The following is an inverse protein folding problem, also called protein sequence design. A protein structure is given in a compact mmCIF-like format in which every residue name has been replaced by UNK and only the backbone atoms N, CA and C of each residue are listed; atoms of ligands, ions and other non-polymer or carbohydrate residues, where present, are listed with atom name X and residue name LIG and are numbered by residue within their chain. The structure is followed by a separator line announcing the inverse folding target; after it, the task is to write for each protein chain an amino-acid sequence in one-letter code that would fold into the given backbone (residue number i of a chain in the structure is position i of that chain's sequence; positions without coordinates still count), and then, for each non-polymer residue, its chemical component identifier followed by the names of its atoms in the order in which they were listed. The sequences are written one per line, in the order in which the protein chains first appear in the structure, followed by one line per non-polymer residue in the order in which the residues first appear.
data_IF_938203003712
#
_entry.id   IF_938203003712
#
_cell.length_a   1.000
_cell.length_b   1.000
_cell.length_c   1.000
_cell.angle_alpha   90.00
_cell.angle_beta   90.00
_cell.angle_gamma   90.00
#
_symmetry.space_group_name_H-M   'P 1'
#
loop_
_entity.id
_entity.type
_entity.pdbx_description
1 polymer ?
#
# COMPACT_ATOMS: atom_id res chain seq x y z
N UNK A 1 57.38 -39.59 -10.26
CA UNK A 1 56.99 -38.50 -9.65
C UNK A 1 55.89 -38.11 -10.27
N UNK A 2 54.44 -37.63 -9.91
CA UNK A 2 53.51 -37.27 -10.69
C UNK A 2 53.51 -35.72 -10.18
N UNK A 3 53.50 -35.02 -11.43
CA UNK A 3 53.33 -33.72 -11.04
C UNK A 3 51.24 -33.12 -11.18
N UNK A 4 51.34 -33.13 -9.81
CA UNK A 4 49.73 -32.22 -9.17
C UNK A 4 49.54 -31.10 -9.29
N UNK A 5 48.82 -30.76 -11.02
CA UNK A 5 49.26 -29.54 -11.19
C UNK A 5 47.94 -28.35 -10.52
N UNK A 6 48.79 -27.00 -10.18
CA UNK A 6 48.38 -26.57 -9.54
C UNK A 6 47.42 -25.49 -9.95
N UNK A 7 46.73 -25.85 -11.17
CA UNK A 7 45.44 -25.36 -11.66
C UNK A 7 43.87 -25.92 -10.83
N UNK A 8 44.03 -27.01 -10.10
CA UNK A 8 42.86 -27.18 -9.15
C UNK A 8 42.44 -26.87 -7.98
N UNK A 9 43.88 -26.18 -7.43
CA UNK A 9 43.70 -25.34 -6.21
C UNK A 9 43.19 -23.84 -6.42
N UNK A 10 43.45 -23.04 -7.30
CA UNK A 10 43.02 -21.93 -7.66
C UNK A 10 41.62 -21.59 -8.38
N UNK A 11 40.71 -22.65 -9.14
CA UNK A 11 39.71 -22.84 -9.16
C UNK A 11 38.82 -23.25 -7.77
N UNK A 12 39.02 -24.03 -6.99
CA UNK A 12 38.76 -23.99 -5.55
C UNK A 12 38.49 -22.79 -4.85
N UNK A 13 39.48 -21.89 -4.89
CA UNK A 13 39.56 -20.98 -4.26
C UNK A 13 38.81 -19.61 -4.95
N UNK A 14 38.79 -19.76 -6.00
CA UNK A 14 37.52 -18.97 -7.02
C UNK A 14 35.97 -18.70 -6.82
N UNK A 15 35.45 -20.40 -6.45
CA UNK A 15 34.59 -20.45 -6.33
C UNK A 15 34.37 -19.91 -4.45
N UNK A 16 34.88 -19.95 -3.24
CA UNK A 16 34.69 -19.57 -2.09
C UNK A 16 34.97 -18.21 -1.91
N UNK A 17 35.56 -17.68 -3.53
CA UNK A 17 34.93 -15.72 -2.75
C UNK A 17 34.20 -15.00 -3.29
N UNK A 18 33.30 -15.90 -3.86
CA UNK A 18 31.96 -15.13 -4.79
C UNK A 18 30.60 -15.71 -3.45
N UNK A 19 31.09 -16.29 -2.11
CA UNK A 19 29.53 -17.02 -1.40
C UNK A 19 30.34 -15.71 0.29
N UNK A 20 30.70 -14.62 0.46
CA UNK A 20 30.97 -14.34 1.62
C UNK A 20 30.35 -13.30 1.11
N UNK A 21 29.10 -12.62 1.47
CA UNK A 21 28.69 -11.34 2.01
C UNK A 21 29.34 -10.88 2.99
N UNK A 22 30.12 -9.93 2.23
CA UNK A 22 31.07 -8.98 3.15
C UNK A 22 30.09 -8.12 4.23
N UNK A 23 29.66 -8.73 5.52
CA UNK A 23 28.93 -7.96 6.75
C UNK A 23 30.24 -7.40 7.20
N UNK A 24 29.89 -5.89 6.67
CA UNK A 24 30.44 -4.92 7.41
C UNK A 24 29.73 -4.27 9.02
N UNK A 25 30.91 -4.42 9.95
CA UNK A 25 30.87 -4.29 11.02
C UNK A 25 29.24 -3.85 11.27
N UNK A 26 28.69 -4.64 12.50
CA UNK A 26 27.17 -4.14 13.08
C UNK A 26 27.52 -2.85 14.34
N UNK A 27 26.52 -2.25 14.51
CA UNK A 27 26.50 -1.31 15.22
C UNK A 27 26.63 -1.74 16.62
N UNK A 28 27.22 -0.59 17.84
CA UNK A 28 27.28 -0.88 19.04
C UNK A 28 26.24 -1.91 19.81
N UNK A 29 25.07 -1.58 19.25
CA UNK A 29 23.77 -2.15 19.92
C UNK A 29 23.65 -4.00 19.24
N UNK A 30 25.17 -4.58 18.12
CA UNK A 30 24.96 -5.36 17.54
C UNK A 30 24.21 -6.11 16.41
N UNK A 31 23.47 -4.77 15.85
CA UNK A 31 22.47 -4.49 14.67
C UNK A 31 22.86 -4.35 13.54
N UNK A 32 22.94 -4.64 12.29
CA UNK A 32 23.15 -4.70 10.83
C UNK A 32 22.18 -3.45 10.11
N UNK A 33 22.26 -2.41 10.19
CA UNK A 33 21.46 -1.67 9.82
C UNK A 33 22.24 -1.12 8.13
N UNK A 34 23.36 -1.20 7.86
CA UNK A 34 23.85 -1.04 6.30
C UNK A 34 22.42 -2.53 5.41
N UNK A 35 21.95 -1.51 4.28
CA UNK A 35 21.15 -2.57 3.79
C UNK A 35 22.10 -4.04 3.28
N UNK A 36 21.74 -4.91 3.12
CA UNK A 36 22.09 -6.11 3.22
C UNK A 36 21.29 -6.90 2.05
N UNK A 37 22.16 -6.77 0.12
CA UNK A 37 20.80 -7.54 -0.60
C UNK A 37 22.01 -9.02 -1.03
N UNK A 38 20.56 -9.71 -1.19
CA UNK A 38 20.48 -11.61 -0.80
C UNK A 38 19.89 -11.13 -2.51
N UNK A 39 20.85 -12.02 -3.58
CA UNK A 39 20.30 -12.20 -4.59
C UNK A 39 20.38 -13.97 -4.51
N UNK A 40 18.66 -14.02 -4.84
CA UNK A 40 18.19 -15.56 -4.94
C UNK A 40 18.93 -16.26 -6.42
N UNK A 41 19.55 -17.29 -7.08
CA UNK A 41 19.53 -17.81 -8.08
C UNK A 41 18.06 -19.14 -8.45
N UNK A 42 17.72 -19.30 -7.07
CA UNK A 42 16.14 -20.38 -7.01
C UNK A 42 15.69 -19.27 -5.82
N UNK A 43 14.43 -19.77 -6.11
CA UNK A 43 13.56 -19.36 -4.65
C UNK A 43 13.76 -20.79 -3.73
N UNK A 44 13.43 -20.36 -2.75
CA UNK A 44 13.39 -21.17 -1.51
C UNK A 44 14.93 -21.29 -0.90
N UNK A 45 15.74 -20.62 -1.13
CA UNK A 45 17.00 -20.79 -1.00
C UNK A 45 17.37 -19.72 0.17
N UNK A 46 16.61 -18.67 0.39
CA UNK A 46 16.77 -17.29 1.24
C UNK A 46 17.46 -17.72 2.75
N UNK A 47 17.00 -19.14 3.53
CA UNK A 47 17.60 -19.58 4.57
C UNK A 47 19.03 -20.48 4.67
N UNK A 48 19.44 -20.53 3.27
CA UNK A 48 20.98 -21.17 3.30
C UNK A 48 21.88 -19.94 3.20
N UNK A 49 20.46 -18.41 2.71
CA UNK A 49 21.97 -17.32 1.96
C UNK A 49 22.27 -16.64 3.54
N UNK A 50 20.79 -16.11 4.00
CA UNK A 50 21.27 -15.73 5.59
C UNK A 50 20.96 -16.78 6.85
N UNK A 51 22.35 -17.11 7.43
CA UNK A 51 22.59 -17.70 8.37
C UNK A 51 22.00 -17.52 9.72
N UNK A 52 21.55 -18.68 10.38
CA UNK A 52 20.59 -18.27 11.50
C UNK A 52 20.81 -17.12 12.73
N UNK A 53 21.87 -16.99 12.88
CA UNK A 53 22.92 -16.15 13.75
C UNK A 53 22.77 -14.52 13.53
N UNK A 54 22.63 -14.59 12.12
CA UNK A 54 22.69 -13.06 11.30
C UNK A 54 21.23 -12.21 11.20
N UNK A 55 20.26 -13.33 11.28
CA UNK A 55 18.75 -13.38 10.96
C UNK A 55 17.63 -12.26 12.23
N UNK A 56 18.13 -12.07 12.70
CA UNK A 56 17.35 -11.52 13.88
C UNK A 56 18.18 -9.99 14.25
N UNK A 57 19.58 -9.74 13.69
CA UNK A 57 20.20 -8.39 13.56
C UNK A 57 20.34 -7.73 12.02
N UNK A 58 19.99 -8.31 11.35
CA UNK A 58 19.24 -7.53 10.16
C UNK A 58 18.07 -6.40 9.93
N UNK A 59 18.24 -5.65 9.91
CA UNK A 59 17.44 -4.51 10.07
C UNK A 59 16.69 -3.97 8.65
N UNK A 60 17.66 -4.08 7.76
CA UNK A 60 17.60 -3.32 6.11
C UNK A 60 17.85 -4.84 5.35
N UNK A 61 16.82 -5.04 4.84
CA UNK A 61 17.28 -6.46 3.29
C UNK A 61 16.75 -5.85 2.29
N UNK A 62 17.19 -6.25 0.83
CA UNK A 62 16.72 -6.12 -0.55
C UNK A 62 17.19 -7.50 -0.53
N UNK A 63 16.09 -8.06 -1.73
CA UNK A 63 16.04 -9.59 -2.27
C UNK A 63 15.83 -9.22 -3.72
N UNK A 64 16.61 -10.27 -4.10
CA UNK A 64 16.72 -9.99 -6.45
C UNK A 64 16.42 -11.61 -6.26
N UNK A 65 15.46 -11.53 -7.60
CA UNK A 65 15.11 -12.77 -7.69
C UNK A 65 13.69 -13.40 -7.43
N UNK A 66 13.90 -15.09 -7.55
CA UNK A 66 12.37 -15.66 -7.19
C UNK A 66 12.55 -15.85 -5.68
N UNK A 67 11.52 -15.30 -4.78
CA UNK A 67 11.09 -16.54 -3.67
C UNK A 67 9.59 -16.52 -3.41
N UNK A 68 9.47 -17.81 -2.80
CA UNK A 68 7.91 -18.93 -2.96
C UNK A 68 8.26 -18.80 -0.66
N UNK A 69 7.29 -19.69 -0.52
CA UNK A 69 6.84 -19.88 0.63
C UNK A 69 8.31 -20.23 1.68
N UNK A 70 8.96 -20.98 1.13
CA UNK A 70 10.01 -21.32 2.36
C UNK A 70 10.90 -19.80 2.61
N UNK A 71 11.27 -19.25 1.49
CA UNK A 71 11.97 -17.72 1.65
C UNK A 71 10.87 -16.87 2.39
N UNK A 72 9.49 -17.01 2.34
CA UNK A 72 8.53 -16.11 2.85
C UNK A 72 8.47 -16.64 4.38
N UNK A 73 8.50 -17.74 5.11
CA UNK A 73 8.66 -18.03 5.85
C UNK A 73 9.88 -17.28 6.74
N UNK A 74 11.21 -17.29 6.40
CA UNK A 74 12.58 -16.29 7.02
C UNK A 74 11.99 -15.07 6.81
N UNK A 75 11.67 -14.29 5.82
CA UNK A 75 11.50 -12.80 5.55
C UNK A 75 10.39 -12.98 6.86
N UNK A 76 9.22 -13.23 7.35
CA UNK A 76 8.88 -13.28 8.61
C UNK A 76 9.70 -13.37 9.81
N UNK A 77 10.15 -14.31 9.93
CA UNK A 77 10.97 -14.51 11.21
C UNK A 77 11.82 -13.66 11.26
N UNK A 78 12.05 -12.58 10.78
CA UNK A 78 13.06 -11.55 10.14
C UNK A 78 12.26 -10.87 10.82
N UNK A 79 11.24 -10.22 10.54
CA UNK A 79 10.36 -9.30 10.87
C UNK A 79 9.38 -9.30 11.87
N UNK A 80 9.94 -10.20 13.00
CA UNK A 80 9.80 -10.51 13.99
C UNK A 80 7.99 -11.52 14.58
N UNK A 81 8.02 -12.34 13.21
CA UNK A 81 6.74 -13.22 13.46
C UNK A 81 7.16 -14.85 13.17
N UNK A 82 6.87 -15.83 13.56
CA UNK A 82 7.20 -16.93 12.93
C UNK A 82 5.74 -17.75 12.20
N UNK A 83 6.31 -18.61 11.91
CA UNK A 83 4.71 -19.40 11.23
C UNK A 83 3.59 -19.76 11.60
N UNK A 84 3.99 -19.58 13.41
CA UNK A 84 2.36 -19.89 14.00
C UNK A 84 2.03 -18.26 14.31
N UNK A 85 2.79 -17.38 14.17
CA UNK A 85 2.43 -15.62 14.20
C UNK A 85 3.22 -15.33 15.86
N UNK A 86 3.91 -16.34 16.32
CA UNK A 86 4.61 -15.86 17.70
C UNK A 86 5.64 -15.55 17.44
N UNK A 87 6.30 -14.02 18.68
CA UNK A 87 6.92 -13.18 18.21
C UNK A 87 7.80 -13.92 18.34
N UNK A 88 9.14 -13.41 17.01
CA UNK A 88 9.96 -13.84 17.28
C UNK A 88 11.36 -12.68 17.56
N UNK A 89 12.83 -12.70 17.83
CA UNK A 89 14.12 -12.19 18.13
C UNK A 89 14.21 -11.05 16.79
N UNK A 90 13.56 -10.90 15.49
CA UNK A 90 13.82 -10.33 14.43
C UNK A 90 13.99 -8.65 14.11
N UNK A 91 14.66 -8.35 14.06
CA UNK A 91 14.69 -6.95 13.88
C UNK A 91 14.50 -6.22 12.19
N UNK A 92 13.99 -6.76 11.25
CA UNK A 92 13.82 -6.02 9.91
C UNK A 92 12.64 -5.18 10.28
N UNK A 93 13.56 -3.94 9.49
CA UNK A 93 12.81 -3.18 9.69
C UNK A 93 11.91 -1.85 7.94
N UNK A 94 12.95 -2.36 7.52
CA UNK A 94 13.22 -2.17 6.07
C UNK A 94 13.66 -3.24 4.96
N UNK A 95 12.51 -3.92 4.22
CA UNK A 95 12.20 -4.84 3.30
C UNK A 95 12.11 -4.15 1.77
N UNK A 96 12.77 -4.02 0.59
CA UNK A 96 13.19 -4.09 -0.86
C UNK A 96 12.85 -5.39 -1.41
N UNK A 97 11.49 -5.24 -2.13
CA UNK A 97 11.40 -6.66 -2.75
C UNK A 97 11.22 -6.04 -4.36
N UNK A 98 11.62 -4.73 -4.49
CA UNK A 98 11.25 -3.93 -5.85
C UNK A 98 12.17 -5.28 -7.49
N UNK A 99 13.35 -6.03 -6.80
CA UNK A 99 13.74 -6.65 -8.01
C UNK A 99 13.41 -8.15 -7.58
N UNK A 100 12.47 -8.23 -6.61
CA UNK A 100 12.05 -9.87 -6.41
C UNK A 100 10.42 -10.08 -7.28
N UNK A 101 10.37 -11.56 -7.13
CA UNK A 101 9.41 -11.76 -8.11
C UNK A 101 8.77 -12.91 -7.02
N UNK A 102 7.59 -12.47 -6.60
CA UNK A 102 6.68 -13.83 -5.76
C UNK A 102 6.25 -15.07 -6.84
N UNK A 103 6.51 -16.16 -6.77
CA UNK A 103 6.42 -17.37 -7.10
C UNK A 103 5.83 -18.59 -6.63
N UNK A 104 5.03 -19.32 -7.08
CA UNK A 104 3.98 -19.75 -6.29
C UNK A 104 5.11 -21.66 -5.39
N UNK A 105 5.07 -22.35 -4.26
CA UNK A 105 5.64 -23.49 -3.94
C UNK A 105 6.85 -22.99 -2.57
N UNK A 106 7.24 -24.28 -2.72
CA UNK A 106 7.89 -23.92 -1.07
C UNK A 106 7.20 -23.95 -0.07
N UNK A 107 7.64 -23.99 1.25
CA UNK A 107 6.64 -24.72 2.23
C UNK A 107 5.69 -23.42 2.56
N UNK A 108 4.76 -23.97 3.34
CA UNK A 108 3.71 -22.90 3.67
C UNK A 108 4.44 -21.92 5.05
N UNK A 109 3.65 -20.47 4.68
CA UNK A 109 4.78 -19.34 5.39
C UNK A 109 4.05 -19.16 6.54
N UNK A 110 3.08 -19.19 6.83
CA UNK A 110 1.74 -18.89 8.20
C UNK A 110 0.75 -20.25 8.38
N UNK A 111 0.73 -20.05 9.45
CA UNK A 111 -0.56 -20.78 10.26
C UNK A 111 -1.12 -20.14 11.24
N UNK A 112 -2.53 -20.14 10.11
CA UNK A 112 -3.29 -19.38 11.32
C UNK A 112 -4.90 -20.18 11.13
N UNK A 113 -5.61 -19.92 11.81
CA UNK A 113 -7.26 -20.36 12.07
C UNK A 113 -7.57 -21.90 11.30
N UNK A 114 -6.21 -22.80 11.78
CA UNK A 114 -6.34 -23.73 11.36
C UNK A 114 -6.22 -24.19 9.93
N UNK A 115 -5.56 -22.91 9.50
CA UNK A 115 -5.48 -23.42 7.61
C UNK A 115 -3.74 -22.63 7.64
N UNK A 116 -2.94 -23.45 6.43
CA UNK A 116 -1.90 -23.25 6.20
C UNK A 116 -2.33 -22.28 4.85
N UNK A 117 -0.86 -21.17 4.61
CA UNK A 117 -0.79 -20.05 4.18
C UNK A 117 0.86 -20.05 2.88
N UNK A 118 0.49 -20.49 1.73
CA UNK A 118 1.55 -20.89 0.40
C UNK A 118 1.49 -19.63 -0.28
N UNK A 119 2.61 -19.13 -0.80
CA UNK A 119 3.20 -18.59 -1.60
C UNK A 119 2.35 -19.10 -3.23
N UNK A 120 1.42 -17.73 -4.05
CA UNK A 120 0.89 -18.30 -5.50
C UNK A 120 1.50 -16.78 -6.20
N UNK A 121 1.81 -16.98 -7.64
CA UNK A 121 2.23 -16.05 -8.47
C UNK A 121 1.83 -14.73 -8.59
N UNK A 122 3.10 -14.07 -8.53
CA UNK A 122 2.54 -12.20 -8.19
C UNK A 122 1.58 -12.17 -6.96
N UNK A 123 1.33 -12.57 -6.13
CA UNK A 123 0.28 -12.46 -5.02
C UNK A 123 1.07 -12.26 -3.93
N UNK A 124 0.50 -11.15 -3.19
CA UNK A 124 0.87 -11.10 -1.53
C UNK A 124 -0.17 -11.86 -1.31
N UNK A 125 0.71 -13.20 -0.54
CA UNK A 125 -0.47 -13.95 0.18
C UNK A 125 -1.20 -13.16 1.55
N UNK A 126 -2.33 -14.03 1.96
CA UNK A 126 -3.28 -13.99 2.82
C UNK A 126 -1.78 -13.86 4.28
N UNK A 127 -2.29 -13.07 5.15
CA UNK A 127 -1.45 -13.07 6.19
C UNK A 127 -0.33 -12.87 6.30
N UNK A 128 0.43 -12.63 4.85
CA UNK A 128 1.95 -12.09 4.58
C UNK A 128 2.76 -11.66 5.54
N UNK A 129 2.00 -10.29 6.15
CA UNK A 129 2.72 -10.00 7.30
C UNK A 129 2.13 -9.48 8.14
N UNK A 130 0.94 -10.42 8.96
CA UNK A 130 0.23 -10.33 9.50
C UNK A 130 1.25 -9.89 11.14
N UNK A 131 0.66 -9.23 12.20
CA UNK A 131 1.56 -8.68 12.94
C UNK A 131 2.85 -8.31 13.21
N UNK A 132 3.43 -8.25 11.79
CA UNK A 132 4.96 -7.67 11.59
C UNK A 132 4.72 -6.32 12.11
N UNK A 133 5.34 -6.25 13.70
CA UNK A 133 5.34 -5.21 14.01
C UNK A 133 6.19 -3.67 14.40
N UNK A 134 7.65 -4.75 13.45
CA UNK A 134 8.87 -4.07 13.29
C UNK A 134 9.42 -3.46 12.30
N UNK A 135 8.10 -3.81 11.58
CA UNK A 135 8.47 -3.69 10.07
C UNK A 135 8.07 -1.60 9.32
N UNK A 136 8.34 -1.07 9.13
CA UNK A 136 8.53 0.69 8.89
C UNK A 136 8.24 0.76 7.28
N UNK A 137 9.00 -0.05 6.72
CA UNK A 137 8.69 0.45 5.42
C UNK A 137 8.94 -1.01 4.27
N UNK A 138 8.29 -0.61 3.24
CA UNK A 138 8.66 -2.31 2.36
C UNK A 138 8.39 -1.63 1.19
N UNK A 139 9.37 -1.88 0.16
CA UNK A 139 8.99 -2.06 -1.25
C UNK A 139 8.67 -3.05 -1.85
N UNK A 140 6.99 -3.46 -2.75
CA UNK A 140 6.54 -4.46 -3.03
C UNK A 140 6.94 -4.90 -4.48
N UNK A 141 7.01 -5.98 -5.06
CA UNK A 141 7.47 -6.38 -6.28
C UNK A 141 6.68 -5.65 -7.61
N UNK A 142 7.56 -5.37 -8.55
CA UNK A 142 6.52 -4.47 -9.25
C UNK A 142 5.55 -5.12 -10.02
N UNK A 143 5.65 -6.77 -10.05
CA UNK A 143 4.99 -7.91 -10.93
C UNK A 143 3.40 -8.17 -9.81
N UNK A 144 3.17 -7.42 -8.66
CA UNK A 144 2.41 -7.48 -7.84
C UNK A 144 1.30 -7.05 -8.46
N UNK A 145 -0.12 -8.68 -9.02
CA UNK A 145 -1.39 -7.92 -8.84
C UNK A 145 -2.55 -8.13 -7.87
N UNK A 146 -2.20 -8.47 -6.43
CA UNK A 146 -3.30 -9.04 -5.75
C UNK A 146 -2.55 -8.71 -4.20
N UNK A 147 -3.57 -7.92 -3.40
CA UNK A 147 -2.77 -8.20 -1.87
C UNK A 147 -3.86 -8.95 -1.19
N UNK A 148 -3.84 -10.06 -0.47
CA UNK A 148 -4.44 -11.38 0.01
C UNK A 148 -5.00 -10.36 1.42
N UNK A 149 -6.18 -11.42 2.18
CA UNK A 149 -6.66 -10.78 3.20
C UNK A 149 -6.05 -10.79 4.50
N UNK A 150 -5.75 -9.66 5.31
CA UNK A 150 -4.93 -9.38 6.64
C UNK A 150 -3.62 -9.45 6.02
N UNK A 151 -3.15 -9.46 5.23
CA UNK A 151 -1.62 -9.22 4.79
C UNK A 151 -0.98 -8.29 5.16
N UNK A 152 -1.52 -7.14 5.93
CA UNK A 152 -0.45 -5.76 6.48
C UNK A 152 -1.18 -6.16 7.95
N UNK A 153 -1.84 -6.85 8.14
CA UNK A 153 -2.74 -6.24 9.32
C UNK A 153 -1.63 -6.45 10.63
N UNK A 154 -2.07 -5.22 11.42
CA UNK A 154 -1.43 -5.23 12.73
C UNK A 154 -0.34 -4.80 12.52
N UNK A 155 0.51 -4.26 11.23
CA UNK A 155 1.66 -3.68 11.09
C UNK A 155 1.64 -2.05 11.25
N UNK A 156 1.49 -1.68 12.53
CA UNK A 156 0.87 0.29 13.33
C UNK A 156 2.35 0.93 12.73
N UNK A 157 3.89 0.47 12.79
CA UNK A 157 4.32 1.21 12.35
C UNK A 157 5.13 1.25 11.15
N UNK A 158 4.37 0.35 10.51
CA UNK A 158 4.10 0.82 8.70
C UNK A 158 3.81 2.31 8.10
N UNK A 159 5.03 2.92 8.04
CA UNK A 159 5.11 4.51 7.48
C UNK A 159 5.32 4.58 5.66
N UNK A 160 6.01 3.83 5.43
CA UNK A 160 6.15 3.54 4.06
C UNK A 160 5.99 2.26 3.37
N UNK A 161 5.02 2.40 2.04
CA UNK A 161 4.50 1.53 1.47
C UNK A 161 4.27 2.21 -0.09
N UNK A 162 4.86 1.63 -1.09
CA UNK A 162 4.34 1.72 -2.36
C UNK A 162 3.28 0.79 -2.91
N UNK A 163 2.65 1.07 -3.40
CA UNK A 163 2.14 -0.20 -3.98
C UNK A 163 2.17 -0.44 -5.64
N UNK A 164 2.08 -1.41 -6.26
CA UNK A 164 2.61 -1.23 -7.73
C UNK A 164 1.29 -0.92 -8.74
N UNK A 165 1.83 -0.05 -10.26
CA UNK A 165 0.49 0.21 -10.77
C UNK A 165 0.06 -1.28 -11.34
N UNK A 166 0.22 -2.19 -11.35
CA UNK A 166 -0.38 -3.68 -11.57
C UNK A 166 -1.15 -4.56 -10.55
N UNK A 167 -1.31 -3.66 -9.16
CA UNK A 167 -2.26 -4.14 -8.45
C UNK A 167 -3.68 -4.15 -8.82
N UNK A 168 -4.51 -4.82 -8.51
CA UNK A 168 -6.35 -4.67 -8.97
C UNK A 168 -7.24 -5.18 -8.15
N UNK A 169 -6.37 -5.84 -7.02
CA UNK A 169 -7.57 -6.25 -5.80
C UNK A 169 -6.70 -6.16 -4.29
N UNK A 170 -7.47 -5.80 -3.39
CA UNK A 170 -6.92 -5.55 -2.25
C UNK A 170 -8.07 -6.02 -1.47
N UNK A 171 -7.36 -7.49 -0.42
CA UNK A 171 -8.10 -8.39 0.33
C UNK A 171 -8.89 -7.57 1.52
N UNK A 172 -9.53 -8.40 2.11
CA UNK A 172 -10.44 -8.41 3.24
C UNK A 172 -9.44 -7.97 4.55
N UNK A 173 -9.53 -7.05 5.32
CA UNK A 173 -8.54 -6.59 6.19
C UNK A 173 -6.86 -6.39 5.98
N UNK A 174 -7.01 -6.23 4.79
CA UNK A 174 -5.52 -5.83 4.80
C UNK A 174 -4.53 -4.72 5.18
N UNK A 175 -4.59 -4.34 5.67
CA UNK A 175 -3.71 -2.99 6.10
C UNK A 175 -4.91 -2.64 7.45
N UNK A 176 -5.87 -3.81 8.04
CA UNK A 176 -6.31 -3.71 9.12
C UNK A 176 -5.23 -3.17 10.36
N UNK A 177 -5.68 -2.17 10.84
CA UNK A 177 -4.78 -1.59 12.14
C UNK A 177 -3.32 -1.10 11.46
N UNK A 178 -3.24 -0.77 10.25
CA UNK A 178 -1.90 0.02 9.97
C UNK A 178 -1.90 1.76 9.84
N UNK A 179 -2.30 1.88 11.44
CA UNK A 179 -2.25 3.44 11.90
C UNK A 179 -0.88 4.48 11.81
N UNK A 180 -0.07 3.54 11.18
CA UNK A 180 1.36 4.47 10.75
C UNK A 180 1.33 4.91 9.35
N UNK A 181 0.37 4.31 8.43
CA UNK A 181 0.09 4.77 7.27
C UNK A 181 -0.23 6.23 7.40
N UNK A 182 0.12 7.21 6.71
CA UNK A 182 -0.27 8.68 6.56
C UNK A 182 -0.86 9.08 5.45
N UNK A 183 -0.04 8.78 4.28
CA UNK A 183 -0.69 8.72 3.15
C UNK A 183 -0.26 7.49 1.93
N UNK A 184 -1.39 7.61 1.87
CA UNK A 184 -1.77 6.13 0.61
C UNK A 184 -1.83 6.62 -0.82
N UNK A 185 -1.14 6.11 -1.58
CA UNK A 185 -1.89 6.25 -2.94
C UNK A 185 -2.37 4.60 -3.89
N UNK A 186 -3.71 4.70 -4.18
CA UNK A 186 -4.11 3.55 -4.85
C UNK A 186 -3.71 3.40 -6.16
N UNK A 187 -3.29 2.74 -6.86
CA UNK A 187 -2.96 2.51 -8.33
C UNK A 187 -4.29 2.68 -8.92
N UNK A 188 -4.20 2.95 -10.31
CA UNK A 188 -5.64 2.85 -10.86
C UNK A 188 -6.30 2.24 -11.30
N UNK A 189 -5.35 0.73 -11.65
CA UNK A 189 -6.13 -0.68 -11.73
C UNK A 189 -7.00 -1.36 -10.37
N UNK A 190 -7.11 -0.65 -9.83
CA UNK A 190 -7.83 -1.52 -8.45
C UNK A 190 -9.56 -1.34 -9.00
N UNK A 191 -10.08 -2.02 -8.65
CA UNK A 191 -11.51 -1.96 -9.00
C UNK A 191 -12.40 -2.44 -7.62
N UNK A 192 -11.73 -2.93 -6.79
CA UNK A 192 -12.14 -3.29 -5.10
C UNK A 192 -11.46 -2.63 -4.52
N UNK A 193 -12.29 -2.67 -2.97
CA UNK A 193 -10.95 -2.40 -2.26
C UNK A 193 -12.50 -3.55 -1.16
N UNK A 194 -11.50 -4.51 -0.19
CA UNK A 194 -12.63 -5.69 0.70
C UNK A 194 -12.84 -5.11 1.87
N UNK A 195 -13.38 -5.90 2.72
CA UNK A 195 -13.94 -5.90 3.49
C UNK A 195 -13.09 -4.71 4.87
N UNK A 196 -13.18 -4.58 5.78
CA UNK A 196 -12.31 -3.81 6.72
C UNK A 196 -10.78 -3.53 6.31
N UNK A 197 -10.60 -3.31 4.74
CA UNK A 197 -9.11 -3.45 4.14
C UNK A 197 -8.83 -2.24 5.02
N UNK A 198 -9.09 -1.14 5.72
CA UNK A 198 -8.03 -0.57 6.11
C UNK A 198 -8.72 0.27 7.72
N UNK A 199 -9.45 -0.67 8.57
CA UNK A 199 -10.12 -0.41 9.24
C UNK A 199 -8.91 -0.11 10.39
N UNK A 200 -9.35 0.96 10.96
CA UNK A 200 -8.28 1.51 12.05
C UNK A 200 -6.83 1.87 11.41
N UNK A 201 -6.81 2.47 10.23
CA UNK A 201 -5.95 3.15 9.47
C UNK A 201 -5.76 4.96 10.10
N UNK A 202 -5.78 4.69 11.68
CA UNK A 202 -5.93 6.53 12.32
C UNK A 202 -4.82 7.30 11.44
N UNK A 203 -4.05 6.98 11.27
CA UNK A 203 -3.04 8.12 10.74
C UNK A 203 -3.24 8.26 9.36
N UNK A 204 -3.78 7.57 8.62
CA UNK A 204 -4.40 8.09 7.02
C UNK A 204 -5.02 9.44 6.97
N UNK A 205 -4.47 10.60 6.49
CA UNK A 205 -4.99 11.74 6.43
C UNK A 205 -5.59 12.19 4.74
N UNK A 206 -4.89 11.52 4.03
CA UNK A 206 -5.66 12.03 3.21
C UNK A 206 -5.89 10.51 2.33
N UNK A 207 -6.94 10.46 1.23
CA UNK A 207 -6.89 8.97 0.83
C UNK A 207 -7.49 9.30 -0.92
N UNK A 208 -6.57 9.08 -1.78
CA UNK A 208 -7.03 9.36 -3.22
C UNK A 208 -7.75 8.01 -3.59
N UNK A 209 -8.91 7.58 -4.06
CA UNK A 209 -9.28 6.40 -4.70
C UNK A 209 -9.46 6.89 -5.99
N UNK A 210 -8.95 5.59 -6.62
CA UNK A 210 -8.80 5.49 -8.52
C UNK A 210 -10.35 5.51 -8.97
N UNK A 211 -10.54 6.13 -10.42
CA UNK A 211 -11.50 6.35 -11.10
C UNK A 211 -12.23 4.80 -11.41
N UNK A 212 -11.39 3.71 -11.88
CA UNK A 212 -11.71 2.20 -11.90
C UNK A 212 -12.75 1.59 -10.67
N UNK A 213 -12.59 1.93 -9.76
CA UNK A 213 -12.85 1.46 -8.34
C UNK A 213 -14.56 1.89 -8.44
N UNK A 214 -14.89 0.24 -8.32
CA UNK A 214 -16.26 -0.06 -8.42
C UNK A 214 -16.96 -0.23 -6.55
N UNK A 215 -16.45 -0.58 -6.24
CA UNK A 215 -17.16 -0.85 -4.81
C UNK A 215 -15.94 -0.78 -3.80
N UNK A 216 -16.35 -0.42 -2.47
CA UNK A 216 -15.99 -0.45 -1.35
C UNK A 216 -16.65 -1.09 -0.26
N UNK A 217 -15.93 -2.06 0.27
CA UNK A 217 -16.24 -3.20 1.28
C UNK A 217 -17.11 -2.89 2.40
N UNK A 218 -17.51 -3.42 3.74
CA UNK A 218 -18.41 -3.25 4.61
C UNK A 218 -17.00 -2.71 5.65
N UNK A 219 -16.95 -1.21 6.27
CA UNK A 219 -15.90 -1.10 7.19
C UNK A 219 -14.70 -0.47 6.57
N UNK A 220 -14.75 -0.52 5.43
CA UNK A 220 -13.69 -0.66 4.76
C UNK A 220 -12.25 0.68 5.24
N UNK A 221 -13.15 1.49 5.21
CA UNK A 221 -12.52 2.92 6.06
C UNK A 221 -13.11 3.03 7.73
N UNK A 222 -13.25 2.01 8.46
CA UNK A 222 -13.95 2.72 9.56
C UNK A 222 -13.10 2.96 10.85
N UNK A 223 -13.21 3.66 11.48
CA UNK A 223 -11.79 4.35 12.12
C UNK A 223 -10.66 5.14 11.60
N UNK A 224 -10.80 5.62 10.40
CA UNK A 224 -9.83 6.48 9.67
C UNK A 224 -10.36 7.92 10.23
N UNK A 225 -9.94 8.03 11.53
CA UNK A 225 -10.35 9.05 12.36
C UNK A 225 -9.08 10.26 12.07
N UNK A 226 -8.33 9.96 10.99
CA UNK A 226 -6.80 11.04 10.58
C UNK A 226 -7.76 11.38 9.24
N UNK A 227 -8.55 11.18 8.51
CA UNK A 227 -8.65 11.16 7.42
C UNK A 227 -9.70 12.43 7.44
N UNK A 228 -9.12 13.86 6.73
CA UNK A 228 -9.98 14.85 6.51
C UNK A 228 -10.70 15.09 5.29
N UNK A 229 -10.56 14.62 4.22
CA UNK A 229 -11.44 14.35 3.12
C UNK A 229 -11.59 13.07 2.34
N UNK A 230 -13.00 13.36 1.85
CA UNK A 230 -12.81 12.07 1.13
C UNK A 230 -13.57 12.32 -0.47
N UNK A 231 -13.43 11.78 -1.66
CA UNK A 231 -14.02 12.16 -2.78
C UNK A 231 -14.61 10.59 -3.75
N UNK A 232 -15.83 10.43 -3.65
CA UNK A 232 -16.67 9.44 -3.64
C UNK A 232 -17.12 9.49 -5.77
N UNK A 233 -16.45 8.56 -6.40
CA UNK A 233 -15.91 9.02 -7.62
C UNK A 233 -16.99 8.18 -8.48
N UNK A 234 -17.47 9.18 -9.67
CA UNK A 234 -19.08 8.29 -10.72
C UNK A 234 -18.67 7.09 -10.79
N UNK A 235 -18.00 6.31 -10.90
CA UNK A 235 -17.64 5.04 -10.79
C UNK A 235 -18.02 3.61 -10.04
N UNK A 236 -17.99 4.70 -8.53
CA UNK A 236 -18.54 3.52 -7.58
C UNK A 236 -20.28 3.11 -7.78
N UNK A 237 -20.44 1.86 -7.64
CA UNK A 237 -21.64 1.58 -7.74
C UNK A 237 -22.19 0.89 -6.53
N UNK A 238 -21.23 0.54 -5.56
CA UNK A 238 -21.58 -0.01 -3.90
C UNK A 238 -20.86 0.64 -3.18
N UNK A 239 -21.13 1.05 -1.71
CA UNK A 239 -20.37 1.10 -0.49
C UNK A 239 -21.22 0.30 0.64
N UNK A 240 -20.26 -0.24 1.49
CA UNK A 240 -20.56 -1.57 2.38
C UNK A 240 -21.39 -0.58 3.27
N UNK A 241 -21.65 -1.43 4.29
CA UNK A 241 -22.06 -0.83 6.20
C UNK A 241 -21.23 -0.44 6.81
N UNK A 242 -21.02 0.70 7.22
CA UNK A 242 -20.10 1.28 8.03
C UNK A 242 -18.73 1.68 7.38
N UNK A 243 -18.60 1.65 5.79
CA UNK A 243 -17.67 1.88 5.70
C UNK A 243 -16.34 3.26 5.37
N UNK A 244 -17.09 3.89 6.29
CA UNK A 244 -16.21 5.44 6.67
C UNK A 244 -17.01 5.41 8.60
N UNK A 245 -17.37 4.51 9.29
CA UNK A 245 -18.42 4.84 10.54
C UNK A 245 -16.68 5.49 11.88
N UNK A 246 -16.80 6.15 12.52
CA UNK A 246 -15.42 6.47 12.92
C UNK A 246 -14.87 7.23 12.58
N UNK A 247 -14.97 7.81 11.30
CA UNK A 247 -13.77 9.00 10.43
C UNK A 247 -14.05 9.86 10.80
N UNK A 248 -14.04 10.25 12.33
CA UNK A 248 -14.02 12.03 13.14
C UNK A 248 -13.34 12.96 12.63
N UNK A 249 -12.03 12.55 11.62
CA UNK A 249 -11.75 13.68 11.37
C UNK A 249 -11.89 14.23 10.07
N UNK A 250 -13.10 13.63 9.18
CA UNK A 250 -13.80 14.38 7.84
C UNK A 250 -14.15 15.62 8.06
N UNK A 251 -14.00 16.69 7.40
CA UNK A 251 -14.29 17.81 6.96
C UNK A 251 -15.02 18.11 5.66
N UNK A 252 -15.31 17.47 4.59
CA UNK A 252 -15.73 17.65 3.58
C UNK A 252 -15.97 15.98 2.53
N UNK A 253 -16.93 15.86 1.93
CA UNK A 253 -17.00 14.51 1.28
C UNK A 253 -17.97 15.35 -0.14
N UNK A 254 -16.78 15.03 -1.40
CA UNK A 254 -17.25 15.21 -2.56
C UNK A 254 -18.15 13.97 -3.45
N UNK A 255 -19.11 14.04 -3.64
CA UNK A 255 -19.56 13.07 -4.31
C UNK A 255 -19.98 13.64 -5.79
N UNK A 256 -19.02 12.38 -6.88
CA UNK A 256 -19.26 13.14 -8.23
C UNK A 256 -20.26 11.93 -8.88
N UNK A 257 -20.98 11.42 -8.30
CA UNK A 257 -21.69 10.43 -8.46
C UNK A 257 -22.99 10.90 -8.96
N UNK A 258 -23.88 11.25 -10.25
CA UNK A 258 -25.16 11.52 -10.58
C UNK A 258 -26.03 10.92 -10.36
N UNK A 259 -25.72 9.86 -10.29
CA UNK A 259 -26.57 8.25 -9.77
C UNK A 259 -26.01 7.54 -8.38
N UNK A 260 -26.78 7.43 -6.97
CA UNK A 260 -26.26 7.19 -6.07
C UNK A 260 -26.20 5.81 -6.56
N UNK A 261 -25.34 5.40 -5.79
CA UNK A 261 -24.10 4.08 -5.36
C UNK A 261 -25.43 2.80 -4.87
N UNK A 262 -25.38 1.79 -4.82
CA UNK A 262 -26.40 1.28 -3.51
C UNK A 262 -25.25 1.42 -2.06
N UNK A 263 -26.13 1.93 -1.25
CA UNK A 263 -25.07 2.51 0.23
C UNK A 263 -25.56 1.12 1.28
N UNK A 264 -24.43 1.25 1.99
CA UNK A 264 -24.47 0.05 3.28
C UNK A 264 -25.50 1.51 4.36
N UNK A 265 -25.39 0.47 5.35
CA UNK A 265 -25.99 1.57 6.59
C UNK A 265 -25.26 1.80 7.51
N UNK A 266 -25.00 2.91 8.77
CA UNK A 266 -24.40 3.60 9.26
C UNK A 266 -22.78 3.70 8.44
N UNK A 267 -22.89 4.52 7.18
CA UNK A 267 -21.87 4.43 6.79
C UNK A 267 -21.08 5.68 7.64
N UNK A 268 -21.10 6.98 7.98
CA UNK A 268 -20.97 7.93 9.03
C UNK A 268 -21.05 7.91 10.05
N UNK A 269 -21.70 7.21 11.37
CA UNK A 269 -21.75 6.99 12.22
C UNK A 269 -20.23 7.25 13.51
N UNK A 270 -20.48 7.95 13.90
CA UNK A 270 -19.22 8.45 14.58
C UNK A 270 -18.33 9.52 13.88
N UNK A 271 -18.87 10.22 12.84
CA UNK A 271 -18.26 11.28 11.76
C UNK A 271 -18.96 12.86 12.46
N UNK A 272 -18.27 13.47 12.50
CA UNK A 272 -18.79 15.16 12.81
C UNK A 272 -19.69 15.35 12.20
N UNK A 273 -20.71 15.44 12.03
CA UNK A 273 -22.28 15.82 11.39
C UNK A 273 -22.24 17.09 10.79
N UNK A 274 -21.64 17.92 12.01
CA UNK A 274 -21.94 19.77 12.01
C UNK A 274 -20.60 20.40 11.21
N UNK A 275 -19.72 19.62 11.59
CA UNK A 275 -18.31 20.20 10.66
C UNK A 275 -18.14 19.96 9.45
N UNK A 276 -18.83 18.63 9.28
CA UNK A 276 -18.46 17.99 7.57
C UNK A 276 -19.19 18.53 6.97
N UNK A 277 -19.04 19.10 5.81
CA UNK A 277 -20.14 19.52 4.72
C UNK A 277 -19.67 18.38 3.49
N UNK A 278 -20.73 17.79 2.71
CA UNK A 278 -20.96 16.70 1.78
C UNK A 278 -21.21 17.83 0.29
N UNK A 279 -20.45 17.53 -0.45
CA UNK A 279 -21.08 18.21 -1.83
C UNK A 279 -21.10 17.22 -3.14
N UNK A 280 -22.52 17.48 -3.13
CA UNK A 280 -23.36 16.51 -4.12
C UNK A 280 -23.43 17.42 -5.36
N UNK A 281 -23.59 16.36 -6.95
CA UNK A 281 -23.36 17.02 -8.00
C UNK A 281 -25.16 18.02 -8.31
N UNK A 282 -25.37 19.29 -8.50
CA UNK A 282 -26.34 19.77 -8.45
C UNK A 282 -27.11 19.22 -9.25
N UNK A 283 -28.89 19.33 -9.07
CA UNK A 283 -29.95 18.77 -9.06
C UNK A 283 -30.22 17.29 -8.51
N UNK A 284 -28.74 17.08 -7.69
CA UNK A 284 -29.22 15.49 -7.18
C UNK A 284 -29.46 15.41 -5.55
N UNK A 285 -29.62 16.90 -4.92
CA UNK A 285 -29.91 17.15 -3.55
C UNK A 285 -31.00 16.05 -2.56
N UNK A 286 -31.91 15.90 -3.06
CA UNK A 286 -32.91 15.69 -2.50
C UNK A 286 -32.84 14.18 -2.45
N UNK A 287 -31.81 13.52 -3.82
CA UNK A 287 -31.88 12.20 -3.60
C UNK A 287 -30.49 11.91 -2.28
N UNK A 288 -29.32 12.52 -2.24
CA UNK A 288 -28.49 12.83 -1.28
C UNK A 288 -29.03 13.10 0.51
N UNK A 289 -30.25 13.88 0.26
CA UNK A 289 -30.60 13.90 1.91
C UNK A 289 -31.80 12.76 1.87
N UNK A 290 -32.32 11.83 1.40
CA UNK A 290 -32.93 10.93 1.81
C UNK A 290 -32.44 9.71 1.88
N UNK A 291 -30.82 9.86 1.84
CA UNK A 291 -29.87 8.59 2.08
C UNK A 291 -29.48 8.61 3.30
N UNK A 292 -28.42 7.51 3.67
CA UNK A 292 -26.91 7.93 4.81
C UNK A 292 -26.51 9.09 4.52
N UNK A 293 -26.38 10.30 3.83
CA UNK A 293 -25.29 11.28 3.35
C UNK A 293 -26.83 12.14 4.72
N UNK A 294 -27.71 12.33 5.04
CA UNK A 294 -28.84 12.92 5.67
C UNK A 294 -28.48 12.79 7.31
N UNK A 295 -26.94 12.06 7.44
CA UNK A 295 -26.50 12.37 8.71
C UNK A 295 -26.01 13.56 8.82
N UNK A 296 -25.75 13.91 8.01
CA UNK A 296 -24.61 15.58 7.68
C UNK A 296 -25.67 16.44 7.75
N UNK A 297 -25.65 17.57 8.48
CA UNK A 297 -26.17 18.98 8.35
C UNK A 297 -26.15 19.81 7.09
N UNK A 298 -25.04 19.45 6.49
CA UNK A 298 -24.34 20.70 5.44
C UNK A 298 -24.10 19.58 4.39
N UNK A 299 -25.53 19.78 3.32
CA UNK A 299 -25.35 19.42 2.15
C UNK A 299 -25.16 20.55 1.20
N UNK A 300 -24.28 20.48 0.14
CA UNK A 300 -24.52 21.66 -0.70
C UNK A 300 -23.96 21.41 -2.16
N UNK A 301 -25.03 21.60 -3.09
CA UNK A 301 -25.23 20.80 -4.79
C UNK A 301 -23.48 22.22 -5.20
N UNK A 302 -23.07 21.50 -5.71
CA UNK A 302 -21.77 21.68 -6.94
C UNK A 302 -22.07 21.44 -8.36
N UNK A 303 -21.40 22.34 -9.15
CA UNK A 303 -21.17 21.98 -10.42
C UNK A 303 -20.11 20.68 -10.80
N UNK A 304 -20.76 19.56 -10.81
CA UNK A 304 -19.59 18.80 -10.72
C UNK A 304 -19.07 18.44 -12.50
N UNK A 305 -18.38 19.42 -12.92
CA UNK A 305 -18.05 19.90 -14.12
C UNK A 305 -16.98 18.46 -14.25
N UNK A 306 -17.31 17.77 -15.10
CA UNK A 306 -16.80 16.29 -14.96
C UNK A 306 -15.28 16.06 -15.27
N UNK A 307 -14.67 15.28 -14.39
CA UNK A 307 -13.48 14.16 -14.97
C UNK A 307 -13.54 13.89 -15.87
N UNK A 308 -14.65 13.42 -17.01
CA UNK A 308 -14.67 12.47 -17.21
C UNK A 308 -15.04 13.44 -18.97
N UNK A 309 -14.83 14.32 -18.85
CA UNK A 309 -14.68 14.93 -20.02
C UNK A 309 -13.52 16.37 -19.98
N UNK A 310 -12.30 15.83 -20.66
CA UNK A 310 -11.62 16.79 -21.23
C UNK A 310 -12.31 18.13 -22.22
N UNK A 311 -13.15 19.04 -21.16
CA UNK A 311 -13.34 19.80 -22.45
C UNK A 311 -12.62 20.80 -21.95
N UNK A 312 -11.99 21.57 -22.94
CA UNK A 312 -11.35 22.39 -24.00
C UNK A 312 -12.00 23.74 -23.71
N UNK A 313 -12.71 23.93 -22.27
CA UNK A 313 -13.21 25.40 -22.66
C UNK A 313 -11.64 26.33 -22.32
N UNK A 314 -11.91 26.86 -23.53
CA UNK A 314 -10.55 27.77 -23.69
C UNK A 314 -10.18 29.16 -22.79
N UNK A 315 -11.49 29.33 -21.54
CA UNK A 315 -11.56 29.96 -20.79
C UNK A 315 -11.05 29.84 -18.79
N UNK A 316 -10.70 28.64 -19.08
CA UNK A 316 -10.08 28.26 -17.56
C UNK A 316 -8.92 29.13 -17.50
N UNK A 317 -8.33 29.70 -16.25
CA UNK A 317 -7.35 30.49 -15.69
C UNK A 317 -6.82 29.89 -14.99
N UNK A 318 -5.69 29.26 -15.38
CA UNK A 318 -4.53 29.02 -14.43
C UNK A 318 -4.30 29.78 -12.99
N UNK A 319 -4.62 28.88 -12.08
CA UNK A 319 -4.55 29.24 -10.85
C UNK A 319 -3.20 29.06 -9.76
N UNK A 320 -2.69 27.76 -10.43
CA UNK A 320 -1.37 27.50 -9.98
C UNK A 320 -1.06 26.54 -10.17
N UNK A 321 0.80 26.29 -10.36
CA UNK A 321 1.59 25.32 -11.14
C UNK A 321 2.23 24.85 -9.84
N UNK A 322 2.72 23.56 -9.96
CA UNK A 322 3.41 22.58 -9.70
C UNK A 322 4.41 21.84 -10.04
N UNK A 323 5.89 21.41 -9.23
CA UNK A 323 6.32 20.71 -10.30
C UNK A 323 5.75 18.96 -9.85
N UNK A 324 6.23 17.86 -10.51
CA UNK A 324 6.16 16.68 -10.09
C UNK A 324 6.21 16.20 -8.68
N UNK A 325 7.34 17.17 -8.23
CA UNK A 325 7.74 17.05 -6.65
C UNK A 325 6.23 17.39 -5.86
N UNK A 326 5.35 18.21 -6.33
CA UNK A 326 4.56 18.81 -5.23
C UNK A 326 5.10 20.51 -4.77
N UNK A 327 6.17 20.93 -5.43
CA UNK A 327 6.68 22.33 -5.26
C UNK A 327 5.80 23.47 -5.73
N UNK A 328 5.31 24.45 -5.19
CA UNK A 328 4.29 25.41 -6.06
C UNK A 328 5.59 26.19 -6.84
N UNK A 329 5.09 26.64 -7.85
CA UNK A 329 5.98 27.30 -9.03
C UNK A 329 5.36 28.45 -9.06
N UNK A 330 6.08 29.54 -9.67
CA UNK A 330 5.78 30.78 -10.21
C UNK A 330 5.81 30.89 -11.21
N UNK A 331 6.41 30.25 -12.44
CA UNK A 331 6.15 30.34 -13.58
C UNK A 331 5.95 29.01 -14.42
N UNK A 332 6.22 28.35 -15.53
CA UNK A 332 6.65 28.05 -16.41
C UNK A 332 7.85 27.11 -16.09
N UNK A 333 8.04 25.78 -15.43
CA UNK A 333 9.40 25.33 -15.93
C UNK A 333 9.53 24.18 -16.30
N UNK A 334 10.33 24.10 -17.44
CA UNK A 334 11.22 22.67 -18.46
C UNK A 334 10.55 21.74 -17.44
N UNK A 335 9.81 20.15 -18.57
CA UNK A 335 9.63 19.59 -17.80
C UNK A 335 7.95 19.31 -18.05
N UNK A 336 7.71 18.20 -16.78
CA UNK A 336 6.29 17.67 -16.62
C UNK A 336 5.88 18.75 -15.18
N UNK A 337 4.87 19.36 -15.61
CA UNK A 337 3.80 20.91 -14.47
C UNK A 337 2.95 19.96 -14.11
N UNK A 338 2.08 20.12 -13.03
CA UNK A 338 0.94 19.57 -12.55
C UNK A 338 0.03 21.39 -12.41
N UNK A 339 -0.93 21.64 -13.02
CA UNK A 339 -1.43 23.02 -12.97
C UNK A 339 -3.01 22.59 -12.73
N UNK A 340 -3.31 23.20 -11.73
CA UNK A 340 -4.48 23.57 -11.15
C UNK A 340 -5.42 24.85 -12.20
N UNK A 341 -6.49 24.70 -12.35
CA UNK A 341 -7.57 25.94 -12.99
C UNK A 341 -8.56 26.37 -12.51
N UNK A 342 -9.19 27.29 -12.78
CA UNK A 342 -10.31 28.24 -12.14
C UNK A 342 -11.18 27.42 -12.59
N UNK A 343 -11.58 26.49 -13.03
CA UNK A 343 -12.84 25.45 -13.45
C UNK A 343 -12.72 24.21 -12.46
N UNK A 344 -11.51 24.15 -11.21
CA UNK A 344 -11.26 23.11 -10.50
C UNK A 344 -10.81 22.14 -11.28
N UNK A 345 -10.09 21.96 -12.84
CA UNK A 345 -9.37 20.90 -13.36
C UNK A 345 -7.75 21.09 -12.90
N UNK A 346 -7.56 20.00 -12.72
CA UNK A 346 -5.64 19.42 -13.02
C UNK A 346 -5.28 18.98 -13.98
N UNK A 347 -4.20 19.69 -14.64
CA UNK A 347 -3.52 18.71 -15.95
C UNK A 347 -2.28 19.09 -15.96
N UNK A 348 -1.89 17.79 -16.29
CA UNK A 348 -0.26 17.79 -16.44
C UNK A 348 0.10 18.39 -17.94
N UNK A 349 0.89 19.21 -17.57
CA UNK A 349 1.57 20.19 -18.69
C UNK A 349 3.02 20.23 -19.01
N UNK A 350 3.50 19.61 -20.15
CA UNK A 350 4.47 19.53 -20.90
C UNK A 350 5.29 20.50 -20.97
N UNK A 351 6.12 21.34 -20.40
CA UNK A 351 6.64 22.54 -20.56
C UNK A 351 7.99 22.14 -21.74
N UNK A 352 8.09 22.44 -22.87
CA UNK A 352 9.58 22.02 -23.50
C UNK A 352 10.71 23.21 -23.16
#
# INVERSE_FOLDING_TARGET
MRNFTFKGLLLAAMFMVLGSLAIQAADDDGLITKQITVKLEKAGTLPDRIGSTKRDKITNLKIIGEINGTDWRVIREMAGRDYYNDGTDGKLAILDLSEAKIVSGGESYCYEFHQEFYTHDNELGTHAFLNCYGLTSLTLPAGLTSIGSFAFAGCYVLTSLSLPSGLTSIGDGAFYGCSGLTSFSLPSGLTSIGDQAFYGCSGLTSLSLPFGLTSIGSQAFRDCSGLTSLSLLSGLTSIGDGAFYGCSGLTSIYVYAEKMPKLGTNMFDGCDAKKCTVYVPKGTYDDYWLSEFSYFENIVEFEATGINNVITSNDAKELSRYSVNGQRLSAPTQGLNIVKYSDGSVKKVAVQ
#
